data_IF_792684884187
#
_entry.id   IF_792684884187
#
_cell.length_a   1.000
_cell.length_b   1.000
_cell.length_c   1.000
_cell.angle_alpha   90.00
_cell.angle_beta   90.00
_cell.angle_gamma   90.00
#
_symmetry.space_group_name_H-M   'P 1'
#
loop_
_entity.id
_entity.type
_entity.pdbx_description
1 polymer ?
#
# COMPACT_ATOMS: atom_id res chain seq x y z
N UNK A 1 -4.40 23.83 -16.05
CA UNK A 1 -3.01 23.02 -15.91
C UNK A 1 -2.07 22.43 -14.48
N UNK A 2 -2.18 23.75 -14.06
CA UNK A 2 -0.90 23.49 -12.61
C UNK A 2 -2.07 22.89 -11.72
N UNK A 3 -3.25 23.42 -11.17
CA UNK A 3 -3.78 22.49 -10.34
C UNK A 3 -4.48 21.27 -10.70
N UNK A 4 -4.67 20.57 -12.15
CA UNK A 4 -4.64 19.42 -12.63
C UNK A 4 -3.80 18.74 -12.65
N UNK A 5 -2.52 19.36 -12.87
CA UNK A 5 -1.46 18.39 -12.49
C UNK A 5 -1.29 18.02 -10.99
N UNK A 6 -1.40 19.20 -9.98
CA UNK A 6 -1.25 18.87 -8.48
C UNK A 6 -2.25 17.85 -8.15
N UNK A 7 -3.48 18.33 -8.36
CA UNK A 7 -4.46 16.95 -8.13
C UNK A 7 -4.32 16.07 -8.36
N UNK A 8 -3.78 15.47 -9.63
CA UNK A 8 -3.45 14.49 -9.55
C UNK A 8 -2.66 13.76 -8.75
N UNK A 9 -1.41 14.44 -9.11
CA UNK A 9 -0.31 14.09 -7.90
C UNK A 9 -1.00 13.88 -6.48
N UNK A 10 -1.69 14.63 -5.94
CA UNK A 10 -2.11 14.37 -4.71
C UNK A 10 -2.58 13.38 -4.61
N UNK A 11 -3.79 12.66 -5.24
CA UNK A 11 -4.70 11.88 -5.44
C UNK A 11 -4.11 10.53 -5.81
N UNK A 12 -2.97 10.53 -6.63
CA UNK A 12 -1.43 9.33 -6.46
C UNK A 12 -1.06 8.66 -5.52
N UNK A 13 -0.56 10.86 -4.55
CA UNK A 13 -0.07 10.46 -2.92
C UNK A 13 -1.03 9.49 -2.17
N UNK A 14 -2.43 9.92 -2.03
CA UNK A 14 -3.24 9.46 -1.02
C UNK A 14 -3.52 8.17 -1.41
N UNK A 15 -4.09 7.56 -2.63
CA UNK A 15 -4.40 6.33 -2.78
C UNK A 15 -3.61 5.29 -2.54
N UNK A 16 -1.37 5.45 -3.01
CA UNK A 16 -0.73 4.99 -2.88
C UNK A 16 -0.68 4.20 -1.40
N UNK A 17 -1.18 5.75 -0.52
CA UNK A 17 -0.80 6.02 0.97
C UNK A 17 -1.79 4.88 1.71
N UNK A 18 -3.10 5.04 1.50
CA UNK A 18 -4.22 4.22 1.47
C UNK A 18 -3.95 3.19 1.63
N UNK A 19 -3.31 2.39 0.26
CA UNK A 19 -3.00 1.30 0.07
C UNK A 19 -2.29 0.80 1.01
N UNK A 20 -1.39 1.28 0.85
CA UNK A 20 -0.20 0.68 2.41
C UNK A 20 -0.87 0.60 3.13
N UNK A 21 -1.27 1.56 3.75
CA UNK A 21 -2.04 1.83 4.99
C UNK A 21 -2.98 0.62 5.42
N UNK A 22 -3.00 -0.01 4.36
CA UNK A 22 -4.32 -1.11 4.34
C UNK A 22 -3.83 -2.60 4.50
N UNK A 23 -2.68 -2.63 3.72
CA UNK A 23 -1.93 -3.60 3.22
C UNK A 23 -0.62 -3.85 4.72
N UNK A 24 0.14 -2.72 5.40
CA UNK A 24 1.09 -3.28 6.10
C UNK A 24 0.52 -3.50 7.18
N UNK A 25 1.26 -3.88 8.12
CA UNK A 25 1.23 -4.67 9.35
C UNK A 25 0.76 -3.31 10.38
N UNK A 26 -0.39 -3.50 11.18
CA UNK A 26 -0.81 -2.99 11.78
C UNK A 26 -0.45 -3.86 13.45
N UNK A 27 -0.12 -2.57 14.77
CA UNK A 27 -0.64 -3.30 15.67
C UNK A 27 -1.71 -2.95 16.68
N UNK A 28 -2.41 -3.48 17.59
CA UNK A 28 -3.61 -2.82 18.03
C UNK A 28 -3.53 -3.59 19.32
N UNK A 29 -3.28 -2.48 20.63
CA UNK A 29 -3.84 -3.27 22.07
C UNK A 29 -5.12 -3.15 22.34
N UNK A 30 -5.20 -4.91 22.57
CA UNK A 30 -6.75 -4.88 22.91
C UNK A 30 -6.68 -6.53 23.82
N UNK A 31 -8.42 -6.48 24.97
CA UNK A 31 -8.27 -7.55 25.06
C UNK A 31 -9.66 -8.58 24.12
N UNK A 32 -8.92 -9.62 24.32
CA UNK A 32 -9.53 -10.86 23.83
C UNK A 32 -11.23 -11.05 24.81
N UNK A 33 -12.50 -10.87 24.08
CA UNK A 33 -13.91 -10.79 24.84
C UNK A 33 -13.74 -12.24 24.17
N UNK A 34 -14.20 -12.67 22.87
CA UNK A 34 -14.84 -13.45 22.58
C UNK A 34 -13.97 -14.13 20.95
N UNK A 35 -14.43 -15.56 20.55
CA UNK A 35 -13.76 -16.06 19.75
C UNK A 35 -14.98 -16.86 18.75
N UNK A 36 -15.43 -16.10 17.43
CA UNK A 36 -16.63 -17.06 16.62
C UNK A 36 -16.35 -17.46 15.79
N UNK A 37 -17.16 -18.21 15.16
CA UNK A 37 -17.06 -18.99 13.35
C UNK A 37 -18.61 -18.75 13.18
N UNK A 38 -18.39 -17.62 12.12
CA UNK A 38 -19.58 -16.80 11.39
C UNK A 38 -20.27 -17.61 10.06
N UNK A 39 -21.30 -18.04 9.30
CA UNK A 39 -21.63 -18.39 8.15
C UNK A 39 -21.49 -17.42 7.76
N UNK A 40 -20.50 -17.00 6.56
CA UNK A 40 -20.37 -15.54 5.70
C UNK A 40 -20.73 -16.00 3.90
N UNK A 41 -22.17 -15.27 3.50
CA UNK A 41 -21.95 -15.46 2.17
C UNK A 41 -21.72 -14.01 1.26
N UNK A 42 -20.60 -14.28 0.45
CA UNK A 42 -19.85 -13.20 -0.06
C UNK A 42 -20.66 -13.11 -1.20
N UNK A 43 -20.72 -11.98 -1.68
CA UNK A 43 -21.34 -10.97 -2.77
C UNK A 43 -20.05 -10.33 -3.66
N UNK A 44 -20.63 -10.24 -4.47
CA UNK A 44 -19.19 -9.78 -5.81
C UNK A 44 -18.21 -8.47 -5.32
N UNK A 45 -19.13 -7.76 -4.73
CA UNK A 45 -18.51 -6.64 -3.82
C UNK A 45 -17.61 -6.68 -2.62
N UNK A 46 -18.31 -7.43 -1.26
CA UNK A 46 -17.68 -7.51 -0.55
C UNK A 46 -16.38 -8.71 -0.76
N UNK A 47 -15.97 -9.53 -2.13
CA UNK A 47 -15.42 -10.67 -1.69
C UNK A 47 -14.51 -9.49 -1.80
N UNK A 48 -14.12 -8.90 -2.80
CA UNK A 48 -12.84 -8.09 -2.61
C UNK A 48 -11.48 -7.46 -1.25
N UNK A 49 -12.56 -7.67 -0.65
CA UNK A 49 -11.91 -7.48 0.95
C UNK A 49 -11.43 -8.56 1.61
N UNK A 50 -12.14 -10.11 1.05
CA UNK A 50 -12.06 -11.06 1.70
C UNK A 50 -10.78 -12.01 1.71
N UNK A 51 -10.06 -12.61 2.56
CA UNK A 51 -8.99 -13.76 1.75
C UNK A 51 -9.14 -14.46 0.94
N UNK A 52 -8.68 -15.26 -0.13
CA UNK A 52 -9.05 -16.67 -0.66
C UNK A 52 -8.98 -17.82 0.23
N UNK A 53 -10.46 -18.70 0.40
CA UNK A 53 -10.31 -19.79 0.82
C UNK A 53 -9.23 -20.19 1.73
N UNK A 54 -9.34 -20.69 2.94
CA UNK A 54 -8.44 -21.55 3.53
C UNK A 54 -7.82 -22.61 2.94
N UNK A 55 -5.97 -22.61 3.17
CA UNK A 55 -4.71 -23.60 2.42
C UNK A 55 -5.57 -25.14 2.47
N UNK A 56 -5.52 -25.03 0.94
CA UNK A 56 -6.19 -26.39 0.75
C UNK A 56 -7.87 -26.95 0.58
N UNK A 57 -8.32 -26.05 0.64
CA UNK A 57 -10.14 -25.73 0.39
C UNK A 57 -10.07 -25.63 -0.65
N UNK A 58 -11.55 -25.72 -1.78
CA UNK A 58 -12.13 -25.39 -2.84
C UNK A 58 -12.93 -23.82 -2.38
N UNK A 59 -12.81 -22.69 -3.41
CA UNK A 59 -13.17 -21.70 -3.28
C UNK A 59 -14.72 -21.52 -3.32
N UNK A 60 -16.01 -21.61 -2.22
CA UNK A 60 -17.44 -21.88 -2.26
C UNK A 60 -17.67 -20.37 -2.08
N UNK A 61 -19.30 -19.68 -2.59
CA UNK A 61 -19.59 -18.58 -2.69
C UNK A 61 -20.32 -18.21 -0.92
N UNK A 62 -20.52 -19.18 -0.24
CA UNK A 62 -20.09 -19.45 1.15
C UNK A 62 -19.66 -19.95 2.04
N UNK A 63 -18.98 -19.44 3.20
CA UNK A 63 -17.85 -20.01 4.30
C UNK A 63 -17.50 -19.87 5.27
N UNK A 64 -17.52 -20.39 6.16
CA UNK A 64 -17.09 -20.47 7.67
C UNK A 64 -15.71 -19.19 8.18
N UNK A 65 -16.13 -18.42 8.77
CA UNK A 65 -15.23 -16.91 8.88
C UNK A 65 -15.05 -17.05 10.40
N UNK A 66 -13.89 -17.00 10.42
CA UNK A 66 -13.36 -16.94 12.29
C UNK A 66 -13.09 -15.46 12.40
N UNK A 67 -13.73 -15.37 13.63
CA UNK A 67 -13.77 -14.15 14.39
C UNK A 67 -13.22 -13.61 15.47
N UNK A 68 -12.22 -12.74 15.77
CA UNK A 68 -12.08 -12.22 17.22
C UNK A 68 -12.32 -11.56 17.64
N UNK A 69 -13.16 -11.40 18.63
CA UNK A 69 -14.02 -10.25 19.04
C UNK A 69 -13.64 -9.70 20.00
N UNK A 70 -13.03 -8.30 20.25
CA UNK A 70 -11.94 -7.56 21.15
C UNK A 70 -12.64 -6.24 21.46
N UNK A 71 -12.17 -6.10 22.99
CA UNK A 71 -12.34 -4.43 23.31
C UNK A 71 -10.62 -4.06 23.11
N UNK A 72 -10.65 -2.98 22.05
CA UNK A 72 -9.28 -2.18 21.91
C UNK A 72 -9.20 -1.04 22.36
N UNK A 73 -7.91 -0.59 22.55
CA UNK A 73 -7.59 0.20 23.30
C UNK A 73 -7.47 1.85 22.18
N UNK A 74 -8.50 2.80 22.35
CA UNK A 74 -8.55 3.63 21.13
C UNK A 74 -7.01 4.38 21.00
N UNK A 75 -7.04 4.49 19.87
CA UNK A 75 -6.28 5.46 19.72
C UNK A 75 -6.23 7.16 18.88
N UNK A 76 -5.39 7.52 18.95
CA UNK A 76 -5.72 8.77 17.88
C UNK A 76 -4.01 8.67 16.97
N UNK A 77 -4.20 9.77 15.97
CA UNK A 77 -2.89 9.78 14.57
C UNK A 77 -2.78 8.24 14.64
N UNK A 78 -3.41 7.74 13.79
CA UNK A 78 -3.01 6.66 13.00
C UNK A 78 -2.48 5.34 14.39
N UNK A 79 -2.75 5.25 15.10
CA UNK A 79 -2.09 4.27 16.09
C UNK A 79 -1.11 5.12 17.22
N UNK A 80 -0.74 6.60 17.03
CA UNK A 80 0.48 6.81 17.89
C UNK A 80 0.07 7.36 18.98
N UNK A 81 -1.14 7.63 19.32
CA UNK A 81 -1.60 8.63 20.61
C UNK A 81 -2.35 7.44 21.63
N UNK A 82 -2.48 6.76 22.55
CA UNK A 82 -3.32 5.86 23.25
C UNK A 82 -4.63 7.35 23.72
N UNK A 83 -5.10 6.29 23.90
CA UNK A 83 -6.54 7.34 24.54
C UNK A 83 -7.25 6.54 25.66
N UNK A 84 -7.70 7.07 27.10
CA UNK A 84 -8.31 6.45 28.21
C UNK A 84 -9.92 6.12 27.53
N UNK A 85 -9.96 5.89 26.80
CA UNK A 85 -11.07 4.57 26.24
C UNK A 85 -10.75 3.12 25.48
N UNK A 86 -11.79 2.06 25.77
CA UNK A 86 -11.73 1.10 24.60
C UNK A 86 -12.71 1.43 23.85
N UNK A 87 -12.70 0.46 23.03
CA UNK A 87 -13.45 0.38 21.85
C UNK A 87 -14.15 -1.18 21.04
N UNK A 88 -15.15 -1.62 21.05
CA UNK A 88 -15.47 -2.99 20.59
C UNK A 88 -14.74 -2.45 19.05
N UNK A 89 -13.56 -3.85 18.53
CA UNK A 89 -12.87 -4.23 17.55
C UNK A 89 -13.21 -5.59 17.35
N UNK A 90 -13.42 -6.02 16.14
CA UNK A 90 -13.63 -6.83 15.43
C UNK A 90 -12.92 -7.58 14.72
N UNK A 91 -11.80 -8.77 14.46
CA UNK A 91 -10.94 -8.89 13.26
C UNK A 91 -11.15 -10.53 12.83
N UNK A 92 -11.14 -10.50 11.82
CA UNK A 92 -11.39 -11.53 11.53
C UNK A 92 -10.00 -12.76 10.68
N UNK A 93 -10.21 -13.92 10.98
CA UNK A 93 -8.69 -14.54 11.44
C UNK A 93 -8.38 -15.58 10.10
N UNK A 94 -8.31 -15.41 8.80
CA UNK A 94 -8.21 -16.01 7.26
C UNK A 94 -6.33 -16.46 7.35
N UNK A 95 -6.13 -17.27 6.60
CA UNK A 95 -4.90 -17.43 6.33
C UNK A 95 -4.83 -16.55 4.54
N UNK A 96 -3.75 -15.71 4.55
CA UNK A 96 -3.53 -14.63 3.68
C UNK A 96 -2.72 -15.08 2.11
N UNK A 97 -2.60 -16.71 2.71
CA UNK A 97 -2.17 -17.54 1.27
C UNK A 97 -1.21 -16.61 0.83
N UNK A 98 -0.89 -17.16 -0.79
CA UNK A 98 0.55 -16.25 -1.78
C UNK A 98 0.48 -15.32 -2.28
N UNK A 99 -0.77 -14.43 -2.65
CA UNK A 99 -1.04 -13.56 -3.54
C UNK A 99 -0.68 -12.11 -2.87
N UNK A 100 -1.51 -11.38 -1.78
CA UNK A 100 -1.62 -10.68 -1.71
C UNK A 100 -2.49 -10.05 -0.33
N UNK A 101 -1.93 -9.56 0.79
CA UNK A 101 -0.58 -9.45 1.01
C UNK A 101 -0.13 -10.66 1.53
N UNK A 102 1.20 -10.61 0.59
CA UNK A 102 2.14 -11.85 1.14
C UNK A 102 2.53 -11.99 2.35
N UNK A 103 1.43 -12.19 3.17
CA UNK A 103 1.66 -12.57 4.85
C UNK A 103 2.47 -14.09 5.03
N UNK A 104 1.88 -14.73 4.06
CA UNK A 104 1.68 -16.38 4.10
C UNK A 104 1.77 -17.22 4.94
N UNK A 105 0.31 -16.62 5.86
CA UNK A 105 -0.36 -17.18 6.72
C UNK A 105 -1.00 -18.09 6.82
N UNK A 106 -0.98 -19.74 7.48
CA UNK A 106 -1.28 -21.10 7.03
C UNK A 106 -1.86 -21.62 8.31
N UNK A 107 -1.73 -20.59 9.61
CA UNK A 107 -1.94 -20.96 10.66
C UNK A 107 -3.40 -20.63 11.44
N UNK A 108 -4.39 -20.03 10.56
CA UNK A 108 -5.31 -19.37 10.95
C UNK A 108 -6.29 -20.30 12.26
N UNK A 109 -5.94 -21.69 11.95
CA UNK A 109 -6.98 -22.81 12.90
C UNK A 109 -5.96 -22.47 14.76
N UNK A 110 -4.51 -22.16 14.83
CA UNK A 110 -3.80 -22.26 15.62
C UNK A 110 -3.98 -20.98 16.07
N UNK A 111 -3.95 -20.08 15.46
CA UNK A 111 -4.56 -18.44 15.67
C UNK A 111 -5.52 -18.26 16.60
N UNK A 112 -6.56 -19.09 15.86
CA UNK A 112 -8.14 -18.96 16.83
C UNK A 112 -7.81 -19.59 18.51
N UNK A 113 -7.02 -20.80 18.18
CA UNK A 113 -7.56 -21.63 19.34
C UNK A 113 -6.07 -20.56 20.49
N UNK A 114 -5.21 -20.11 20.49
CA UNK A 114 -3.96 -19.02 21.18
C UNK A 114 -5.15 -17.92 21.55
N UNK A 115 -6.09 -17.33 20.76
CA UNK A 115 -7.08 -16.26 20.56
C UNK A 115 -8.03 -16.65 21.83
N UNK A 116 -8.76 -17.51 21.53
CA UNK A 116 -9.66 -18.10 22.49
C UNK A 116 -8.88 -19.14 23.92
N UNK A 117 -7.61 -19.02 24.06
CA UNK A 117 -6.56 -19.02 25.57
C UNK A 117 -7.04 -18.10 25.79
N UNK A 118 -6.49 -16.25 25.53
CA UNK A 118 -6.44 -15.60 26.01
C UNK A 118 -7.97 -14.81 26.03
N UNK A 119 -9.42 -15.36 26.12
CA UNK A 119 -9.70 -14.68 26.49
C UNK A 119 -10.10 -14.79 28.03
N UNK A 120 -10.09 -13.18 28.23
CA UNK A 120 -10.47 -12.68 29.49
C UNK A 120 -11.65 -11.74 29.74
N UNK A 121 -11.89 -11.39 30.95
CA UNK A 121 -12.89 -10.40 31.31
C UNK A 121 -12.57 -8.86 31.77
N UNK A 122 -13.45 -7.98 32.03
CA UNK A 122 -12.68 -6.53 32.62
C UNK A 122 -12.59 -6.80 33.61
N UNK A 123 -12.85 -7.73 34.95
CA UNK A 123 -12.25 -7.90 36.03
C UNK A 123 -11.17 -8.24 35.99
N UNK A 124 -10.46 -9.15 35.34
CA UNK A 124 -9.18 -10.30 35.11
C UNK A 124 -8.95 -9.71 33.45
N UNK A 125 -7.81 -8.64 33.19
CA UNK A 125 -8.03 -7.73 32.25
C UNK A 125 -6.59 -9.22 31.41
N UNK A 126 -6.57 -9.77 31.06
CA UNK A 126 -5.34 -9.97 29.80
C UNK A 126 -5.22 -9.11 28.48
N UNK A 127 -4.26 -8.28 28.13
CA UNK A 127 -4.10 -7.15 27.46
C UNK A 127 -3.17 -8.24 26.31
N UNK A 128 -3.58 -8.10 24.67
CA UNK A 128 -2.34 -8.45 23.68
C UNK A 128 -2.51 -7.32 22.84
N UNK A 129 -1.79 -8.06 22.04
CA UNK A 129 -0.90 -6.95 20.95
C UNK A 129 -1.64 -8.07 19.95
N UNK A 130 -2.45 -7.52 19.06
CA UNK A 130 -3.24 -7.59 17.49
C UNK A 130 -2.43 -7.27 16.84
N UNK A 131 -1.73 -8.45 16.23
CA UNK A 131 -1.14 -7.94 14.74
C UNK A 131 -2.14 -7.81 13.52
N UNK A 132 -2.04 -6.75 12.43
CA UNK A 132 -3.64 -7.19 11.50
C UNK A 132 -3.15 -6.28 10.35
N UNK A 133 -3.93 -6.57 9.29
CA UNK A 133 -3.57 -5.71 8.34
C UNK A 133 -5.24 -5.47 8.09
N UNK A 134 -5.79 -4.29 6.79
CA UNK A 134 -6.77 -3.78 6.39
C UNK A 134 -7.87 -2.75 7.50
N UNK A 135 -9.07 -2.56 7.21
CA UNK A 135 -9.79 -1.38 7.67
C UNK A 135 -10.92 -1.94 8.36
N UNK A 136 -11.06 -1.62 9.74
CA UNK A 136 -13.00 -2.05 9.75
C UNK A 136 -13.72 -0.74 9.02
N UNK A 137 -14.91 -1.45 8.47
CA UNK A 137 -15.35 -0.97 7.85
C UNK A 137 -16.93 -1.61 8.45
N UNK A 138 -18.24 -0.99 9.06
CA UNK A 138 -19.36 -1.19 10.24
C UNK A 138 -20.23 -1.16 8.59
N UNK A 139 -20.75 -0.48 7.49
CA UNK A 139 -21.70 -0.25 6.69
C UNK A 139 -21.36 -1.39 5.61
N UNK A 140 -20.38 -2.28 5.40
CA UNK A 140 -19.77 -3.23 4.50
C UNK A 140 -19.20 -4.23 4.99
N UNK A 141 -19.45 -4.40 6.69
CA UNK A 141 -19.27 -5.24 7.27
C UNK A 141 -17.94 -6.22 6.47
N UNK A 142 -16.54 -5.34 6.71
CA UNK A 142 -15.58 -5.59 6.36
C UNK A 142 -14.72 -5.48 8.16
N UNK A 143 -14.00 -6.42 8.25
CA UNK A 143 -13.46 -6.82 9.57
C UNK A 143 -11.76 -6.76 8.71
N UNK A 144 -11.24 -6.29 9.65
CA UNK A 144 -9.32 -6.13 9.14
C UNK A 144 -8.78 -7.63 9.47
N UNK A 145 -7.95 -8.50 9.00
CA UNK A 145 -7.48 -9.45 9.14
C UNK A 145 -6.06 -9.74 10.26
N UNK A 146 -6.63 -10.56 11.39
CA UNK A 146 -5.55 -10.87 12.18
C UNK A 146 -4.66 -11.61 11.99
N UNK A 147 -3.24 -11.14 11.92
CA UNK A 147 -1.60 -12.36 11.25
C UNK A 147 -1.70 -12.52 12.61
N UNK A 148 -1.38 -12.51 13.69
CA UNK A 148 -0.71 -12.80 14.64
C UNK A 148 -1.09 -12.01 15.91
N UNK A 149 -1.43 -12.27 17.31
CA UNK A 149 -1.83 -12.23 18.58
C UNK A 149 -0.61 -12.83 19.36
N UNK A 150 -0.14 -11.85 20.16
CA UNK A 150 0.60 -11.67 21.45
C UNK A 150 -0.22 -11.48 23.04
N UNK A 151 0.14 -12.11 24.08
CA UNK A 151 0.00 -11.44 25.38
C UNK A 151 1.10 -10.38 25.94
N UNK A 152 0.53 -9.63 26.41
CA UNK A 152 1.81 -8.20 26.69
C UNK A 152 1.01 -7.67 28.54
N UNK A 153 1.97 -6.98 28.62
CA UNK A 153 1.67 -6.67 30.44
C UNK A 153 1.06 -5.68 30.34
N UNK A 154 0.32 -5.13 29.76
CA UNK A 154 -0.82 -3.92 29.36
C UNK A 154 -1.50 -3.18 28.92
N UNK A 155 -2.41 -2.28 29.01
CA UNK A 155 -3.11 -1.32 27.51
C UNK A 155 -2.12 -0.44 27.18
N UNK A 156 -0.47 0.35 27.75
CA UNK A 156 0.13 1.07 27.84
C UNK A 156 1.29 0.86 27.12
N UNK A 157 1.34 -0.41 26.42
CA UNK A 157 2.72 -1.02 25.57
C UNK A 157 2.83 -0.50 24.67
N UNK A 158 4.11 0.00 24.21
CA UNK A 158 4.31 0.67 22.81
C UNK A 158 4.87 -0.30 21.83
N UNK A 159 4.05 -0.47 20.65
CA UNK A 159 5.13 -1.11 20.04
C UNK A 159 5.32 -0.83 18.80
N UNK A 160 6.39 -0.28 18.57
CA UNK A 160 7.06 0.14 17.52
C UNK A 160 7.05 -0.44 16.02
N UNK A 161 6.47 0.02 15.49
CA UNK A 161 6.29 -1.01 14.11
C UNK A 161 7.64 -0.93 13.06
N UNK A 162 8.56 -1.66 13.40
CA UNK A 162 10.27 -1.76 12.76
C UNK A 162 9.90 -2.04 11.42
N UNK A 163 9.54 -2.96 11.40
CA UNK A 163 9.13 -3.22 9.58
C UNK A 163 8.08 -2.25 9.18
N UNK A 164 7.28 -1.56 9.33
CA UNK A 164 7.09 -0.72 7.99
C UNK A 164 8.32 0.28 8.32
N UNK A 165 8.96 0.69 9.49
CA UNK A 165 9.93 1.84 9.35
C UNK A 165 10.97 1.34 8.52
N UNK A 166 11.39 -0.20 8.56
CA UNK A 166 12.55 -0.24 7.20
C UNK A 166 12.18 -0.47 5.94
N UNK A 167 10.48 -0.44 5.94
CA UNK A 167 9.79 -0.76 4.92
C UNK A 167 9.58 0.66 3.69
N UNK A 168 9.53 1.63 4.77
CA UNK A 168 9.40 2.67 4.09
C UNK A 168 11.02 3.44 3.90
N UNK A 169 11.82 3.00 5.06
CA UNK A 169 13.39 3.78 4.63
C UNK A 169 13.58 3.14 3.03
N UNK A 170 13.29 1.36 2.75
CA UNK A 170 13.46 0.91 1.71
C UNK A 170 12.77 1.43 1.01
N UNK A 171 12.18 1.65 0.66
CA UNK A 171 11.04 2.59 -0.29
C UNK A 171 11.78 3.76 -0.62
N UNK A 172 12.43 4.73 0.63
CA UNK A 172 12.83 6.08 -0.14
C UNK A 172 14.55 5.61 -0.30
N UNK A 173 15.39 5.14 -0.49
CA UNK A 173 16.14 4.24 -0.72
C UNK A 173 16.30 4.26 -2.19
N UNK A 174 15.34 3.34 -2.29
CA UNK A 174 14.94 2.43 -3.79
C UNK A 174 14.40 3.63 -4.75
N UNK A 175 13.69 4.82 -4.32
CA UNK A 175 13.31 5.85 -5.27
C UNK A 175 14.68 6.72 -5.73
N UNK A 176 15.28 6.99 -4.34
CA UNK A 176 16.31 7.81 -4.64
C UNK A 176 17.07 7.19 -6.07
N UNK A 177 17.35 5.73 -5.32
CA UNK A 177 18.37 5.07 -6.32
C UNK A 177 17.77 4.92 -7.65
N UNK A 178 16.29 4.74 -7.76
CA UNK A 178 15.75 5.19 -9.15
C UNK A 178 16.10 6.08 -9.75
N UNK A 179 15.83 7.24 -9.30
CA UNK A 179 15.98 8.65 -9.88
C UNK A 179 17.49 8.60 -10.20
N UNK A 180 18.36 8.37 -9.48
CA UNK A 180 19.56 8.30 -9.72
C UNK A 180 20.51 7.92 -11.21
N UNK A 181 19.69 6.00 -11.36
CA UNK A 181 19.98 5.61 -12.40
C UNK A 181 19.20 6.05 -13.76
N UNK A 182 17.59 6.52 -13.85
CA UNK A 182 17.22 7.16 -14.23
C UNK A 182 17.79 8.77 -14.90
N UNK A 183 18.73 9.81 -13.90
CA UNK A 183 19.28 10.68 -14.18
C UNK A 183 20.15 10.37 -15.15
N UNK A 184 21.76 9.66 -14.69
CA UNK A 184 22.42 9.10 -15.53
C UNK A 184 22.35 8.07 -16.58
N UNK A 185 20.83 7.75 -16.91
CA UNK A 185 20.44 6.81 -17.80
C UNK A 185 20.16 7.69 -19.09
N UNK A 186 19.49 9.05 -18.70
CA UNK A 186 19.44 10.03 -19.50
C UNK A 186 20.45 10.77 -19.89
N UNK A 187 21.56 11.06 -19.24
CA UNK A 187 22.93 11.89 -19.51
C UNK A 187 23.20 10.78 -20.88
N UNK A 188 23.34 9.55 -20.69
CA UNK A 188 23.98 8.03 -21.44
C UNK A 188 23.38 8.30 -22.48
N UNK A 189 21.61 8.17 -22.78
CA UNK A 189 21.87 7.78 -23.55
C UNK A 189 20.71 8.79 -24.13
N UNK A 190 20.07 9.63 -23.67
CA UNK A 190 18.65 9.96 -24.28
C UNK A 190 19.75 11.68 -24.79
N UNK A 191 20.53 12.49 -23.86
CA UNK A 191 21.50 13.63 -24.13
C UNK A 191 22.07 13.77 -25.77
N UNK A 192 22.85 12.51 -25.87
CA UNK A 192 24.20 12.29 -26.49
C UNK A 192 23.17 12.13 -28.02
N UNK A 193 21.67 11.17 -27.78
CA UNK A 193 20.94 11.32 -29.60
C UNK A 193 20.14 12.80 -29.58
N UNK A 194 19.61 13.25 -28.77
CA UNK A 194 19.02 14.94 -28.67
C UNK A 194 19.79 15.86 -29.20
N UNK A 195 21.39 15.68 -28.53
CA UNK A 195 22.29 16.28 -29.16
C UNK A 195 22.73 16.00 -30.82
N UNK A 196 22.62 15.00 -31.13
CA UNK A 196 22.89 13.87 -32.31
C UNK A 196 21.80 14.74 -33.60
N UNK A 197 20.76 14.55 -33.06
CA UNK A 197 19.40 15.32 -33.37
C UNK A 197 19.33 16.53 -33.79
N UNK A 198 19.95 17.25 -33.17
CA UNK A 198 20.20 18.62 -33.41
C UNK A 198 20.59 19.31 -34.02
N UNK A 199 21.93 18.71 -33.71
CA UNK A 199 23.16 18.44 -34.97
C UNK A 199 22.72 18.39 -36.45
N UNK A 200 22.23 17.19 -36.62
CA UNK A 200 21.60 17.00 -38.02
C UNK A 200 20.17 18.03 -38.70
N UNK A 201 19.52 18.50 -37.70
CA UNK A 201 18.45 19.28 -38.01
C UNK A 201 19.12 20.92 -38.48
N UNK A 202 20.21 20.99 -37.77
CA UNK A 202 21.17 22.60 -37.76
C UNK A 202 21.57 22.69 -38.98
N UNK A 203 22.23 21.51 -40.03
CA UNK A 203 23.40 20.98 -40.49
C UNK A 203 22.40 20.90 -42.19
N UNK A 204 20.90 20.54 -42.12
CA UNK A 204 19.87 20.89 -42.56
C UNK A 204 19.71 22.05 -43.15
N UNK A 205 19.07 23.07 -42.27
CA UNK A 205 18.99 24.17 -42.01
C UNK A 205 19.76 24.89 -42.42
N UNK A 206 21.12 24.49 -42.42
CA UNK A 206 22.46 25.66 -43.11
C UNK A 206 22.74 25.06 -44.42
N UNK A 207 21.83 23.96 -44.72
CA UNK A 207 22.45 23.74 -46.09
C UNK A 207 21.14 24.15 -47.51
N UNK A 208 20.32 23.69 -46.58
CA UNK A 208 19.03 25.09 -47.27
C UNK A 208 19.11 26.45 -47.46
N UNK A 209 19.55 27.08 -46.12
CA UNK A 209 19.83 28.02 -45.91
C UNK A 209 20.39 28.79 -46.76
N UNK A 210 21.73 27.79 -47.27
CA UNK A 210 23.28 28.11 -48.63
C UNK A 210 22.15 27.95 -49.80
N UNK A 211 21.99 26.73 -49.63
CA UNK A 211 20.99 26.82 -51.70
C UNK A 211 20.06 27.75 -51.56
N UNK A 212 19.33 28.43 -50.68
CA UNK A 212 18.47 29.66 -50.90
C UNK A 212 19.54 31.00 -51.41
N UNK A 213 20.41 30.91 -50.36
CA UNK A 213 21.36 32.32 -51.06
C UNK A 213 22.13 32.41 -52.17
N UNK A 214 22.32 31.01 -52.74
CA UNK A 214 22.85 30.72 -54.01
C UNK A 214 21.77 30.76 -55.29
N UNK A 215 20.81 30.52 -55.05
CA UNK A 215 19.45 30.65 -55.99
C UNK A 215 19.13 32.38 -55.94
N UNK A 216 19.08 33.19 -54.31
CA UNK A 216 18.93 34.12 -54.74
C UNK A 216 20.15 34.80 -55.48
N UNK A 217 21.52 34.57 -55.36
CA UNK A 217 22.57 35.18 -56.04
C UNK A 217 22.51 35.14 -57.54
N UNK A 218 21.88 33.62 -57.82
CA UNK A 218 21.77 33.45 -59.45
C UNK A 218 20.27 34.34 -59.70
N UNK A 219 19.53 34.52 -59.05
CA UNK A 219 18.34 35.12 -59.52
C UNK A 219 18.61 36.97 -59.60
N UNK A 220 19.56 37.82 -58.43
CA UNK A 220 19.95 38.79 -58.80
C UNK A 220 20.97 38.95 -59.74
N UNK A 221 21.71 37.58 -60.38
CA UNK A 221 22.41 38.31 -61.51
C UNK A 221 21.44 38.70 -62.89
N UNK A 222 20.24 37.97 -63.24
CA UNK A 222 19.52 38.04 -64.30
C UNK A 222 18.57 39.54 -63.94
N UNK A 223 18.73 40.31 -62.52
CA UNK A 223 18.07 41.15 -62.45
C UNK A 223 19.27 42.52 -62.78
N UNK A 224 20.56 42.17 -63.00
CA UNK A 224 21.35 42.99 -63.56
C UNK A 224 21.55 43.12 -65.14
N UNK A 225 20.41 43.36 -65.91
CA UNK A 225 20.37 44.09 -67.05
C UNK A 225 19.21 45.34 -67.21
#
# INVERSE_FOLDING_TARGET
MRYVRMTFRIVTVILLGSLLHYVLPQHDIARVTSTEVIRTDFSGFNRWFYAQADSGNTELSTRDLRLINTDRQKTFLLGFIPRDATGVMVYRNEDSGWIWPPYFKFDSSDLQAEAASLVSTAAEPQWVVVTHYGWRNRFFSIYPNAVGIRPVEGPDVRVIPWFNISFFIFLIVAWLFLRAAWAQFRERSLDPMMDKASHQMDEVNAGLSERRSRLRRWLDTWRRK
#
